data_IF_901540773562
#
_entry.id   IF_901540773562
#
_cell.length_a   1.000
_cell.length_b   1.000
_cell.length_c   1.000
_cell.angle_alpha   90.00
_cell.angle_beta   90.00
_cell.angle_gamma   90.00
#
_symmetry.space_group_name_H-M   'P 1'
#
loop_
_entity.id
_entity.type
_entity.pdbx_description
1 polymer ?
#
# COMPACT_ATOMS: atom_id res chain seq x y z
N UNK A 1 -7.42 0.01 -25.67
CA UNK A 1 -6.43 0.66 -26.00
C UNK A 1 -5.98 1.90 -25.28
N UNK A 2 -6.40 1.95 -24.54
CA UNK A 2 -5.99 3.54 -23.43
C UNK A 2 -6.08 3.34 -21.52
N UNK A 3 -5.69 1.83 -21.78
CA UNK A 3 -5.69 0.78 -20.03
C UNK A 3 -4.40 2.09 -19.41
N UNK A 4 -3.35 2.39 -19.94
CA UNK A 4 -2.73 3.12 -19.11
C UNK A 4 -3.18 4.52 -18.78
N UNK A 5 -3.90 5.40 -20.11
CA UNK A 5 -4.29 6.62 -19.52
C UNK A 5 -5.37 6.48 -18.34
N UNK A 6 -6.05 5.54 -18.68
CA UNK A 6 -7.24 4.84 -18.04
C UNK A 6 -6.93 4.90 -16.21
N UNK A 7 -6.14 3.72 -16.02
CA UNK A 7 -4.76 3.84 -14.85
C UNK A 7 -4.81 4.97 -14.07
N UNK A 8 -4.01 6.08 -15.20
CA UNK A 8 -3.23 7.54 -14.37
C UNK A 8 -5.13 8.14 -14.27
N UNK A 9 -5.52 7.81 -14.91
CA UNK A 9 -6.83 8.90 -14.41
C UNK A 9 -7.64 8.11 -12.88
N UNK A 10 -7.51 6.71 -12.51
CA UNK A 10 -7.97 6.35 -11.55
C UNK A 10 -6.91 6.54 -10.73
N UNK A 11 -5.38 6.58 -10.45
CA UNK A 11 -4.88 6.66 -10.05
C UNK A 11 -4.62 8.19 -9.13
N UNK A 12 -5.03 8.84 -9.88
CA UNK A 12 -5.22 10.62 -9.38
C UNK A 12 -6.28 11.13 -8.71
N UNK A 13 -7.30 10.40 -9.17
CA UNK A 13 -8.93 10.06 -8.57
C UNK A 13 -8.26 9.70 -6.94
N UNK A 14 -7.82 8.34 -7.08
CA UNK A 14 -7.51 7.71 -5.61
C UNK A 14 -6.55 8.94 -4.81
N UNK A 15 -5.54 9.64 -5.65
CA UNK A 15 -4.68 10.43 -4.57
C UNK A 15 -4.45 11.83 -5.25
N UNK A 16 -5.00 12.55 -4.75
CA UNK A 16 -5.66 13.93 -5.16
C UNK A 16 -4.27 14.91 -4.75
N UNK A 17 -3.72 15.40 -5.69
CA UNK A 17 -2.93 16.52 -5.53
C UNK A 17 -3.38 17.37 -4.46
N UNK A 18 -2.23 18.10 -3.72
CA UNK A 18 -2.64 18.91 -2.94
C UNK A 18 -3.35 20.32 -3.60
N UNK A 19 -4.80 20.77 -3.39
CA UNK A 19 -5.12 22.00 -4.09
C UNK A 19 -6.37 21.56 -5.20
N UNK A 20 -6.25 20.28 -5.80
CA UNK A 20 -7.21 19.45 -6.18
C UNK A 20 -8.79 19.97 -6.16
N UNK A 21 -9.24 20.95 -7.48
CA UNK A 21 -10.45 21.70 -7.29
C UNK A 21 -11.53 19.92 -7.74
N UNK A 22 -12.88 21.15 -7.11
CA UNK A 22 -13.72 19.87 -7.82
C UNK A 22 -13.91 19.87 -9.35
N UNK A 23 -13.53 20.56 -10.17
CA UNK A 23 -13.86 21.06 -11.61
C UNK A 23 -12.12 19.89 -12.12
N UNK A 24 -11.52 19.68 -11.41
CA UNK A 24 -10.44 18.35 -11.69
C UNK A 24 -10.87 17.42 -11.53
N UNK A 25 -11.81 17.15 -10.46
CA UNK A 25 -12.57 16.30 -10.06
C UNK A 25 -13.41 15.70 -11.50
N UNK A 26 -14.21 16.24 -11.75
CA UNK A 26 -15.14 16.47 -12.57
C UNK A 26 -14.68 16.12 -14.06
N UNK A 27 -13.63 17.02 -13.98
CA UNK A 27 -12.60 16.59 -15.57
C UNK A 27 -11.78 15.51 -15.31
N UNK A 28 -11.81 14.81 -14.77
CA UNK A 28 -11.45 13.26 -14.28
C UNK A 28 -11.97 12.15 -14.48
N UNK A 29 -13.06 12.40 -14.46
CA UNK A 29 -14.56 11.74 -14.47
C UNK A 29 -14.88 11.54 -15.52
N UNK A 30 -14.78 12.31 -16.21
CA UNK A 30 -15.09 12.83 -17.87
C UNK A 30 -14.01 12.31 -18.94
N UNK A 31 -12.82 12.66 -18.52
CA UNK A 31 -11.70 12.00 -19.18
C UNK A 31 -12.07 10.15 -19.24
N UNK A 32 -12.13 9.86 -18.03
CA UNK A 32 -12.21 8.25 -17.69
C UNK A 32 -13.12 7.67 -18.48
N UNK A 33 -14.44 8.27 -18.41
CA UNK A 33 -15.72 8.22 -18.93
C UNK A 33 -15.18 8.26 -21.18
N UNK A 34 -14.44 9.29 -21.62
CA UNK A 34 -14.35 8.99 -22.80
C UNK A 34 -13.16 7.97 -23.31
N UNK A 35 -12.32 7.56 -21.95
CA UNK A 35 -11.37 6.08 -22.24
C UNK A 35 -11.85 4.55 -22.20
N UNK A 36 -13.53 5.09 -21.21
CA UNK A 36 -13.88 3.83 -21.01
C UNK A 36 -14.79 2.92 -22.70
N UNK A 37 -14.57 1.49 -22.55
CA UNK A 37 -14.88 0.75 -23.66
C UNK A 37 -16.25 0.77 -23.52
N UNK A 38 -17.22 0.93 -25.05
CA UNK A 38 -18.14 1.32 -25.40
C UNK A 38 -19.26 0.45 -24.55
N UNK A 39 -20.34 0.91 -23.84
CA UNK A 39 -20.79 0.48 -22.82
C UNK A 39 -20.78 -0.02 -21.02
N UNK A 40 -19.57 0.61 -21.15
CA UNK A 40 -19.03 1.21 -19.64
C UNK A 40 -19.17 2.79 -19.11
N UNK A 41 -19.05 3.83 -20.41
CA UNK A 41 -19.67 4.79 -20.33
C UNK A 41 -20.79 5.44 -19.11
N UNK A 42 -21.91 4.45 -19.27
CA UNK A 42 -22.60 4.31 -18.27
C UNK A 42 -22.79 4.16 -16.94
N UNK A 43 -21.50 2.99 -16.69
CA UNK A 43 -21.60 3.31 -15.55
C UNK A 43 -20.66 3.65 -14.53
N UNK A 44 -19.91 5.03 -15.24
CA UNK A 44 -19.07 6.23 -14.32
C UNK A 44 -20.21 7.42 -14.33
N UNK A 45 -20.40 7.84 -13.31
CA UNK A 45 -21.27 9.18 -12.88
C UNK A 45 -20.77 9.74 -12.63
N UNK A 46 -21.14 10.87 -12.85
CA UNK A 46 -20.50 12.22 -12.22
C UNK A 46 -21.48 12.95 -11.56
N UNK A 47 -21.45 13.09 -10.38
CA UNK A 47 -22.72 13.77 -9.25
C UNK A 47 -24.25 13.70 -9.33
N UNK A 48 -24.38 12.52 -8.58
CA UNK A 48 -25.68 11.89 -8.21
C UNK A 48 -25.43 12.33 -6.96
N UNK A 49 -26.60 12.39 -5.88
CA UNK A 49 -26.50 13.03 -4.58
C UNK A 49 -25.73 14.26 -4.49
N UNK A 50 -26.44 15.67 -5.01
CA UNK A 50 -25.99 16.90 -4.48
C UNK A 50 -25.42 17.30 -5.30
N UNK A 51 -24.50 16.96 -6.33
CA UNK A 51 -23.52 17.44 -7.39
C UNK A 51 -21.96 17.28 -6.54
N UNK A 52 -21.67 16.68 -5.46
CA UNK A 52 -20.14 16.42 -4.76
C UNK A 52 -19.83 15.08 -4.93
N UNK A 53 -20.43 14.11 -5.57
CA UNK A 53 -20.47 12.47 -5.41
C UNK A 53 -20.37 11.97 -6.70
N UNK A 54 -18.98 11.17 -7.08
CA UNK A 54 -18.50 10.49 -8.31
C UNK A 54 -19.03 9.03 -7.69
N UNK A 55 -19.02 8.57 -8.70
CA UNK A 55 -19.01 7.14 -8.53
C UNK A 55 -18.75 6.44 -9.86
N UNK A 56 -18.08 5.06 -9.99
CA UNK A 56 -17.86 3.76 -11.04
C UNK A 56 -18.77 2.69 -10.45
N UNK A 57 -19.66 2.33 -11.43
CA UNK A 57 -20.53 0.52 -10.95
C UNK A 57 -19.75 -0.35 -11.95
N UNK A 58 -19.83 -1.55 -11.64
CA UNK A 58 -19.15 -2.51 -11.57
C UNK A 58 -20.70 -3.27 -12.36
N UNK A 59 -20.22 -4.61 -13.20
CA UNK A 59 -21.66 -5.00 -13.98
C UNK A 59 -23.02 -5.50 -13.18
N UNK A 60 -23.18 -5.70 -12.04
CA UNK A 60 -23.88 -6.11 -11.05
C UNK A 60 -23.88 -4.52 -10.16
N UNK A 61 -24.28 -3.24 -11.04
CA UNK A 61 -24.48 -2.28 -10.41
C UNK A 61 -23.59 -1.57 -9.12
N UNK A 62 -22.69 -2.57 -8.80
CA UNK A 62 -22.29 -2.04 -7.23
C UNK A 62 -21.10 -1.00 -7.69
N UNK A 63 -20.99 -0.57 -6.05
CA UNK A 63 -20.09 1.18 -6.60
C UNK A 63 -18.72 0.19 -6.28
N UNK A 64 -17.68 0.09 -7.18
CA UNK A 64 -16.22 -0.34 -7.03
C UNK A 64 -15.30 0.78 -6.44
N UNK A 65 -15.64 1.83 -7.22
CA UNK A 65 -15.24 3.01 -6.65
C UNK A 65 -16.10 4.87 -6.41
N UNK A 66 -15.83 5.17 -5.78
CA UNK A 66 -16.82 6.57 -5.10
C UNK A 66 -15.76 7.16 -4.45
N UNK A 67 -16.18 8.75 -5.00
CA UNK A 67 -15.72 9.79 -4.89
C UNK A 67 -16.83 11.04 -3.95
N UNK A 68 -16.41 11.23 -3.17
CA UNK A 68 -16.94 12.51 -2.36
C UNK A 68 -16.45 13.07 -1.65
N UNK A 69 -17.12 14.71 -2.12
CA UNK A 69 -16.34 16.14 -1.91
C UNK A 69 -17.31 16.48 -0.67
N UNK A 70 -17.08 17.11 0.58
CA UNK A 70 -17.39 17.94 1.33
C UNK A 70 -17.75 19.10 1.08
N UNK A 71 -18.89 20.06 1.46
CA UNK A 71 -18.71 21.50 2.06
C UNK A 71 -17.45 21.79 2.55
N UNK A 72 -16.81 21.16 3.21
CA UNK A 72 -15.36 21.68 4.39
C UNK A 72 -14.29 21.06 3.75
N UNK A 73 -14.34 21.09 2.19
CA UNK A 73 -12.97 20.53 1.45
C UNK A 73 -12.33 19.32 1.73
N UNK A 74 -12.97 18.30 2.34
CA UNK A 74 -12.56 17.28 2.54
C UNK A 74 -12.95 16.29 1.01
N UNK A 75 -11.76 15.29 0.86
CA UNK A 75 -12.05 14.64 -0.61
C UNK A 75 -11.88 12.95 0.03
N UNK A 76 -13.24 12.52 0.36
CA UNK A 76 -13.28 11.13 0.27
C UNK A 76 -13.14 10.07 -0.88
N UNK A 77 -12.26 9.14 -0.89
CA UNK A 77 -12.78 8.09 -2.06
C UNK A 77 -13.20 6.72 -1.20
N UNK A 78 -13.29 5.72 -1.71
CA UNK A 78 -13.97 4.87 -0.91
C UNK A 78 -13.91 3.63 -2.41
N UNK A 79 -12.86 2.95 -2.13
CA UNK A 79 -12.39 1.36 -3.58
C UNK A 79 -12.65 0.27 -2.94
N UNK A 80 -13.67 -0.71 -3.65
CA UNK A 80 -13.52 -1.97 -2.52
C UNK A 80 -13.82 -1.97 -1.01
N UNK A 81 -14.29 -1.19 -0.65
CA UNK A 81 -13.85 -0.90 1.00
C UNK A 81 -12.95 -0.57 1.87
N UNK A 82 -12.04 0.15 0.98
CA UNK A 82 -11.44 0.95 1.81
C UNK A 82 -11.73 2.18 1.50
N UNK A 83 -11.35 2.78 2.34
CA UNK A 83 -12.05 4.35 2.37
C UNK A 83 -10.62 5.29 3.12
N UNK A 84 -10.39 6.06 2.18
CA UNK A 84 -9.33 7.01 2.38
C UNK A 84 -10.20 8.50 2.32
N UNK A 85 -9.27 9.64 3.53
CA UNK A 85 -10.30 10.80 2.75
C UNK A 85 -8.67 11.82 3.30
N UNK A 86 -8.92 12.62 2.09
CA UNK A 86 -7.87 13.68 2.20
C UNK A 86 -8.72 15.16 2.55
N UNK A 87 -7.97 15.96 3.29
CA UNK A 87 -8.05 17.23 3.48
C UNK A 87 -7.15 18.25 2.51
N UNK A 88 -8.51 18.90 1.32
CA UNK A 88 -8.09 19.61 0.59
C UNK A 88 -7.15 21.04 0.39
N UNK A 89 -7.30 21.50 1.62
CA UNK A 89 -7.39 23.10 1.94
C UNK A 89 -5.51 23.50 2.27
N UNK A 90 -5.31 24.27 1.27
CA UNK A 90 -4.04 25.24 1.90
C UNK A 90 -4.17 26.35 2.35
N UNK A 91 -3.53 26.71 3.22
CA UNK A 91 -3.17 27.88 3.70
C UNK A 91 -4.01 29.27 3.14
N UNK A 92 -4.91 30.44 3.82
CA UNK A 92 -4.99 31.40 3.64
C UNK A 92 -4.70 32.28 4.86
N UNK A 93 -3.14 32.62 4.89
CA UNK A 93 -3.04 33.98 5.52
C UNK A 93 -4.00 35.16 5.99
N UNK A 94 -3.36 35.91 7.29
CA UNK A 94 -3.85 36.95 7.27
C UNK A 94 -5.18 36.99 8.35
N UNK A 95 -4.73 37.57 9.90
CA UNK A 95 -5.73 38.98 10.18
C UNK A 95 -6.54 38.59 10.71
N UNK A 96 -6.70 38.99 12.34
CA UNK A 96 -7.89 39.70 12.70
C UNK A 96 -9.04 39.46 13.58
N UNK A 97 -8.73 39.13 14.89
CA UNK A 97 -9.80 39.54 15.82
C UNK A 97 -11.30 39.13 15.60
N UNK A 98 -11.81 39.06 16.24
CA UNK A 98 -13.18 39.63 16.97
C UNK A 98 -14.16 38.51 17.54
N UNK A 99 -14.03 38.13 18.76
CA UNK A 99 -15.30 37.88 19.52
C UNK A 99 -16.83 37.62 19.33
N UNK A 100 -17.20 36.50 19.57
CA UNK A 100 -18.55 36.26 19.76
C UNK A 100 -19.56 35.38 20.37
N UNK A 101 -20.25 35.46 21.12
CA UNK A 101 -20.81 34.62 22.40
C UNK A 101 -22.00 33.31 21.07
N UNK A 102 -21.85 32.28 22.30
CA UNK A 102 -22.57 31.07 22.21
C UNK A 102 -24.06 31.06 22.11
N UNK A 103 -25.09 29.98 21.12
CA UNK A 103 -26.39 29.37 21.56
C UNK A 103 -26.88 28.38 20.62
N UNK A 104 -26.80 27.54 21.44
CA UNK A 104 -28.14 26.85 20.88
C UNK A 104 -28.30 25.41 19.85
N UNK A 105 -28.02 24.53 19.70
CA UNK A 105 -29.03 23.35 19.32
C UNK A 105 -28.57 22.10 19.32
N UNK A 106 -29.25 21.63 20.26
CA UNK A 106 -29.19 20.44 20.77
C UNK A 106 -29.49 19.21 19.24
N UNK A 107 -28.94 18.30 18.93
CA UNK A 107 -29.00 17.15 18.00
C UNK A 107 -28.42 15.93 18.21
N UNK A 108 -28.60 15.37 19.40
CA UNK A 108 -28.05 14.04 19.12
C UNK A 108 -28.04 12.90 18.44
N UNK A 109 -27.14 12.75 17.45
CA UNK A 109 -27.40 11.87 16.72
C UNK A 109 -25.88 10.83 17.35
N UNK A 110 -26.23 9.77 17.48
CA UNK A 110 -25.62 8.49 18.09
C UNK A 110 -25.40 8.19 16.97
N UNK A 111 -24.48 8.26 16.43
CA UNK A 111 -23.71 7.70 15.08
C UNK A 111 -22.73 6.85 15.68
N UNK A 112 -23.21 5.92 15.88
CA UNK A 112 -22.34 4.32 16.09
C UNK A 112 -20.98 4.50 14.98
N UNK A 113 -20.00 5.20 15.59
CA UNK A 113 -19.08 4.69 14.18
C UNK A 113 -18.32 3.43 14.78
N UNK A 114 -18.39 1.84 13.85
CA UNK A 114 -17.83 1.32 13.68
C UNK A 114 -15.91 1.91 13.59
N UNK A 115 -15.16 1.24 14.61
CA UNK A 115 -14.01 1.91 13.90
C UNK A 115 -13.70 1.49 12.73
N UNK A 116 -13.44 1.90 11.55
CA UNK A 116 -12.46 1.44 10.28
C UNK A 116 -11.12 0.97 11.22
N UNK A 117 -10.56 -0.39 10.66
CA UNK A 117 -9.68 -1.31 11.39
C UNK A 117 -7.95 -0.43 10.70
N UNK A 118 -8.09 0.82 11.75
CA UNK A 118 -6.66 1.76 11.84
C UNK A 118 -5.43 0.87 12.33
N UNK A 119 -4.56 0.93 11.76
CA UNK A 119 -3.31 -0.08 11.85
C UNK A 119 -3.43 0.60 13.64
N UNK A 120 -2.65 -0.64 14.67
CA UNK A 120 -2.82 -0.13 15.85
C UNK A 120 -1.85 1.18 16.42
N UNK A 121 -2.44 2.35 17.09
CA UNK A 121 -1.76 3.54 17.00
C UNK A 121 -1.63 3.36 18.73
N UNK A 122 -2.00 2.45 19.90
CA UNK A 122 -1.43 2.53 21.11
C UNK A 122 -0.35 1.54 21.18
N UNK A 123 0.74 1.02 22.37
CA UNK A 123 0.85 -0.15 22.69
C UNK A 123 0.47 -1.15 23.08
N UNK A 124 -0.85 -0.85 23.66
CA UNK A 124 -1.54 -2.06 23.90
C UNK A 124 -2.74 -2.78 22.77
N UNK A 125 -2.97 -1.83 21.51
CA UNK A 125 -3.34 -2.76 20.25
C UNK A 125 -2.73 -3.47 19.69
N UNK A 126 -1.42 -3.21 19.66
CA UNK A 126 -0.20 -3.95 19.32
C UNK A 126 -0.13 -4.79 19.75
N UNK A 127 -0.57 -5.23 21.38
CA UNK A 127 0.31 -6.00 22.45
C UNK A 127 -1.40 -7.58 22.35
N UNK A 128 -2.17 -6.56 21.57
CA UNK A 128 -3.79 -7.43 21.57
C UNK A 128 -3.41 -8.48 20.14
N UNK A 129 -3.13 -7.57 19.39
CA UNK A 129 -2.56 -8.51 18.14
C UNK A 129 -1.54 -9.52 18.07
N UNK A 130 -0.42 -9.18 18.75
CA UNK A 130 0.67 -10.28 18.90
C UNK A 130 0.44 -11.34 19.77
N UNK A 131 -0.36 -10.76 20.42
CA UNK A 131 -0.92 -11.81 22.06
C UNK A 131 -2.01 -12.85 21.20
N UNK A 132 -3.27 -12.22 20.61
CA UNK A 132 -3.46 -12.94 19.38
C UNK A 132 -2.90 -14.33 18.25
N UNK A 133 -1.93 -13.63 17.68
CA UNK A 133 -0.96 -14.43 16.83
C UNK A 133 -0.55 -15.30 17.46
N UNK A 134 0.23 -14.50 18.60
CA UNK A 134 0.97 -15.97 19.43
C UNK A 134 0.02 -17.09 20.23
N UNK A 135 -0.89 -17.00 20.33
CA UNK A 135 -2.40 -18.08 20.53
C UNK A 135 -3.07 -18.78 19.39
N UNK A 136 -2.60 -18.54 18.29
CA UNK A 136 -2.99 -18.74 17.03
C UNK A 136 -2.16 -20.01 16.88
N UNK A 137 -0.53 -20.27 17.58
CA UNK A 137 0.17 -20.83 16.81
C UNK A 137 0.26 -22.24 16.93
N UNK A 138 0.62 -22.91 16.10
CA UNK A 138 0.99 -24.76 16.02
C UNK A 138 1.65 -24.84 16.77
N UNK A 139 1.74 -25.93 17.32
CA UNK A 139 2.36 -26.75 18.63
C UNK A 139 4.07 -26.29 18.33
N UNK A 140 4.36 -26.43 17.20
CA UNK A 140 6.19 -26.30 16.79
C UNK A 140 6.50 -24.85 16.46
N UNK A 141 5.57 -23.84 16.44
CA UNK A 141 5.46 -22.69 16.37
C UNK A 141 5.38 -21.45 17.40
N UNK A 142 4.98 -22.51 18.78
CA UNK A 142 4.93 -21.26 20.03
C UNK A 142 5.85 -20.78 19.96
N UNK A 143 6.93 -20.97 20.48
CA UNK A 143 8.58 -20.86 20.93
C UNK A 143 9.11 -20.05 20.47
N UNK A 144 9.16 -19.90 18.51
CA UNK A 144 9.05 -19.06 17.65
C UNK A 144 8.20 -17.77 17.67
N UNK A 145 6.88 -17.90 17.46
CA UNK A 145 6.21 -17.01 17.45
C UNK A 145 6.73 -16.04 19.11
N UNK A 146 6.64 -16.76 20.09
CA UNK A 146 6.97 -16.19 21.55
C UNK A 146 8.14 -15.06 21.38
N UNK A 147 9.26 -15.27 20.69
CA UNK A 147 10.82 -15.21 20.76
C UNK A 147 10.12 -13.61 19.48
N UNK A 148 9.34 -13.97 18.10
CA UNK A 148 9.09 -12.63 17.58
C UNK A 148 8.28 -11.59 18.07
N UNK A 149 7.29 -12.30 18.95
CA UNK A 149 6.57 -10.87 19.87
C UNK A 149 7.35 -10.50 20.90
N UNK A 150 8.32 -10.91 21.62
CA UNK A 150 9.46 -10.15 22.67
C UNK A 150 10.13 -9.41 21.45
N UNK A 151 10.54 -9.91 20.27
CA UNK A 151 11.25 -8.75 19.12
C UNK A 151 10.62 -7.73 19.08
N UNK A 152 9.26 -7.53 18.47
CA UNK A 152 8.31 -6.48 18.01
C UNK A 152 8.42 -6.08 19.38
N UNK A 153 8.02 -6.31 19.99
CA UNK A 153 7.79 -5.64 21.80
C UNK A 153 9.52 -4.55 21.68
N UNK A 154 10.31 -5.44 22.08
CA UNK A 154 11.74 -5.06 22.30
C UNK A 154 12.02 -3.68 21.44
N UNK A 155 11.53 -3.61 19.83
CA UNK A 155 11.59 -2.51 18.90
C UNK A 155 10.64 -1.03 19.53
N UNK A 156 9.22 -1.52 19.64
CA UNK A 156 8.14 -0.53 20.18
C UNK A 156 8.87 0.09 21.77
N UNK A 157 9.48 -0.36 22.78
CA UNK A 157 10.05 -0.23 23.60
C UNK A 157 11.15 0.76 23.95
N UNK A 158 12.57 0.12 22.98
CA UNK A 158 13.62 1.15 23.03
C UNK A 158 13.75 2.03 21.47
N UNK A 159 12.57 2.14 20.49
CA UNK A 159 12.95 2.77 19.06
C UNK A 159 13.78 2.35 18.20
N UNK A 160 13.91 0.94 18.14
CA UNK A 160 14.82 -0.28 17.59
C UNK A 160 13.65 0.06 16.30
N UNK A 161 14.73 0.80 14.99
CA UNK A 161 13.88 0.62 14.07
C UNK A 161 14.44 -0.80 13.06
N UNK A 162 15.39 -1.80 13.47
CA UNK A 162 15.73 -2.84 13.44
C UNK A 162 14.59 -4.07 13.36
N UNK A 163 13.81 -4.90 12.27
CA UNK A 163 13.11 -6.50 13.14
C UNK A 163 13.64 -7.03 12.22
N UNK A 164 14.04 -8.32 12.83
CA UNK A 164 14.49 -9.65 12.02
C UNK A 164 13.87 -10.67 12.88
N UNK A 165 12.88 -11.38 12.13
CA UNK A 165 12.17 -12.26 12.98
C UNK A 165 12.63 -13.60 13.01
N UNK A 166 13.75 -13.79 12.46
CA UNK A 166 14.81 -14.88 12.82
C UNK A 166 13.84 -16.26 12.28
N UNK A 167 14.91 -17.32 11.81
CA UNK A 167 14.14 -18.33 11.56
C UNK A 167 13.43 -19.40 12.58
N UNK A 168 12.34 -19.70 12.68
CA UNK A 168 11.41 -20.08 13.15
C UNK A 168 10.43 -20.99 13.10
N UNK A 169 10.66 -21.63 11.62
CA UNK A 169 9.28 -22.38 10.69
C UNK A 169 8.34 -21.66 10.84
N UNK A 170 8.04 -19.91 11.10
CA UNK A 170 6.63 -19.63 10.84
C UNK A 170 5.97 -19.54 9.78
N UNK A 171 4.61 -19.71 9.97
CA UNK A 171 3.79 -20.18 8.59
C UNK A 171 2.94 -18.58 8.32
N UNK A 172 3.10 -18.19 9.48
CA UNK A 172 2.41 -16.59 9.15
C UNK A 172 3.43 -15.30 10.25
N UNK A 173 2.89 -14.69 9.52
CA UNK A 173 3.13 -13.05 10.38
C UNK A 173 2.17 -12.43 11.22
N UNK A 174 2.20 -11.63 12.47
CA UNK A 174 0.93 -11.01 12.57
C UNK A 174 0.86 -9.44 11.72
N UNK A 175 -0.77 -9.40 12.05
CA UNK A 175 -1.10 -8.74 10.86
C UNK A 175 -0.34 -6.98 10.96
N UNK A 176 0.08 -6.66 12.54
CA UNK A 176 0.58 -5.17 12.70
C UNK A 176 1.83 -5.53 13.11
N UNK A 177 2.60 -4.97 12.11
CA UNK A 177 4.11 -4.68 12.15
C UNK A 177 4.66 -3.37 13.28
N UNK A 178 5.40 -3.21 14.19
CA UNK A 178 5.22 -1.82 14.73
C UNK A 178 6.06 -0.71 13.19
N UNK A 179 4.89 0.42 13.43
CA UNK A 179 4.95 1.31 12.18
C UNK A 179 6.27 2.07 11.84
N UNK A 180 7.13 2.04 13.08
CA UNK A 180 8.40 2.87 13.12
C UNK A 180 9.62 2.28 12.38
N UNK A 181 9.23 0.89 12.39
CA UNK A 181 10.64 0.32 11.38
C UNK A 181 10.95 0.44 10.31
N UNK A 182 12.29 0.36 9.78
CA UNK A 182 13.08 0.71 9.06
C UNK A 182 13.38 -0.15 7.86
N UNK A 183 13.64 -1.24 8.58
CA UNK A 183 14.46 -2.68 8.19
C UNK A 183 13.46 -3.90 8.92
N UNK A 184 12.66 -4.27 7.83
CA UNK A 184 12.89 -5.62 7.80
C UNK A 184 13.33 -6.92 7.35
N UNK A 185 13.82 -7.83 8.04
CA UNK A 185 14.42 -9.12 7.58
C UNK A 185 13.59 -10.33 8.38
N UNK A 186 13.52 -10.80 7.08
CA UNK A 186 12.72 -12.05 7.32
C UNK A 186 13.27 -13.70 6.67
N UNK A 187 14.26 -14.04 7.28
CA UNK A 187 14.81 -15.33 6.95
C UNK A 187 13.79 -16.33 7.12
N UNK A 188 14.62 -17.19 6.21
CA UNK A 188 14.19 -18.89 6.16
C UNK A 188 12.84 -19.16 7.01
N UNK A 189 12.06 -19.47 6.85
CA UNK A 189 10.52 -19.31 7.24
C UNK A 189 9.63 -20.01 6.27
N UNK A 190 8.58 -20.68 6.44
CA UNK A 190 7.43 -21.02 5.44
C UNK A 190 6.08 -20.24 5.25
N UNK A 191 6.43 -18.77 5.31
CA UNK A 191 5.70 -18.07 5.36
C UNK A 191 5.17 -18.13 3.63
N UNK A 192 3.54 -17.91 3.81
CA UNK A 192 2.98 -17.78 2.30
C UNK A 192 2.78 -16.63 1.90
N UNK A 193 2.38 -15.32 2.33
CA UNK A 193 1.93 -13.99 2.48
C UNK A 193 2.80 -13.12 3.51
N UNK A 194 2.73 -11.85 3.77
CA UNK A 194 3.76 -11.02 4.06
C UNK A 194 2.04 -10.21 4.60
N UNK A 195 1.89 -9.33 5.98
CA UNK A 195 1.28 -8.36 5.94
C UNK A 195 1.55 -7.29 5.66
N UNK A 196 0.28 -6.21 5.94
CA UNK A 196 0.55 -5.14 5.43
C UNK A 196 1.97 -4.07 6.37
N UNK A 197 3.33 -3.90 5.17
CA UNK A 197 4.25 -3.36 5.11
C UNK A 197 4.28 -2.19 6.54
N UNK A 198 5.24 -1.83 6.88
CA UNK A 198 5.34 -0.44 7.68
C UNK A 198 5.78 0.54 6.88
N UNK A 199 5.03 2.06 7.25
CA UNK A 199 4.64 2.65 6.16
C UNK A 199 6.49 3.65 6.36
N UNK A 200 7.22 3.98 6.83
CA UNK A 200 8.46 3.99 6.87
C UNK A 200 9.43 3.04 6.46
N UNK A 201 9.73 2.09 6.34
CA UNK A 201 10.45 0.62 5.41
C UNK A 201 11.32 1.54 4.96
N UNK A 202 12.45 1.14 4.89
CA UNK A 202 13.81 1.72 3.69
C UNK A 202 13.94 -0.01 3.17
N UNK A 203 14.33 -1.09 3.94
CA UNK A 203 14.76 -1.88 3.56
C UNK A 203 14.02 -3.23 3.96
N UNK A 204 13.81 -4.01 2.97
CA UNK A 204 13.05 -5.38 3.17
C UNK A 204 13.94 -6.38 2.98
N UNK A 205 13.94 -7.13 3.73
CA UNK A 205 14.53 -8.79 3.47
C UNK A 205 14.51 -10.13 3.20
N UNK A 206 13.73 -11.02 2.78
CA UNK A 206 13.06 -11.95 2.79
C UNK A 206 13.95 -13.03 1.95
N UNK A 207 14.19 -14.01 2.68
CA UNK A 207 15.18 -15.37 1.91
C UNK A 207 14.10 -16.48 2.52
N UNK A 208 14.05 -17.48 1.61
CA UNK A 208 13.49 -19.03 1.73
C UNK A 208 12.26 -19.30 2.54
N UNK A 209 11.20 -18.64 1.97
CA UNK A 209 10.08 -18.63 2.61
C UNK A 209 9.41 -19.40 1.02
N UNK A 210 7.78 -19.80 1.20
CA UNK A 210 6.59 -19.87 0.33
C UNK A 210 5.81 -18.76 -0.69
N UNK A 211 6.33 -17.67 -0.52
CA UNK A 211 5.69 -16.32 -0.88
C UNK A 211 5.56 -16.48 -2.59
N UNK A 212 3.87 -16.16 -2.68
CA UNK A 212 3.84 -16.21 -4.12
C UNK A 212 3.38 -14.77 -4.77
N UNK A 213 3.32 -13.34 -3.88
CA UNK A 213 3.13 -12.37 -4.06
C UNK A 213 3.89 -11.68 -3.17
N UNK A 214 3.87 -10.31 -2.97
CA UNK A 214 4.44 -9.24 -2.48
C UNK A 214 2.63 -8.60 -1.85
N UNK A 215 2.91 -7.93 -0.55
CA UNK A 215 2.27 -6.65 -0.39
C UNK A 215 2.54 -5.76 -1.20
N UNK A 216 1.65 -4.54 -1.20
CA UNK A 216 1.71 -2.90 -1.59
C UNK A 216 3.28 -2.77 -0.81
N UNK A 217 4.13 -2.20 -1.67
CA UNK A 217 5.17 -1.60 -1.23
C UNK A 217 5.47 -0.21 -0.66
N UNK A 218 6.04 -0.04 0.70
CA UNK A 218 6.15 0.90 0.79
C UNK A 218 7.13 2.66 0.22
N UNK A 219 6.05 3.36 -0.26
CA UNK A 219 6.57 4.55 -1.02
C UNK A 219 7.97 4.63 -1.01
N UNK A 220 8.57 5.06 0.36
CA UNK A 220 9.75 5.00 0.91
C UNK A 220 11.06 4.29 0.52
N UNK A 221 10.29 3.08 0.11
CA UNK A 221 11.24 1.85 0.26
C UNK A 221 12.51 1.69 -0.62
N UNK A 222 13.84 1.88 -0.28
CA UNK A 222 15.04 1.93 -1.32
C UNK A 222 15.70 0.60 -1.41
N UNK A 223 15.75 -0.48 -0.77
CA UNK A 223 16.32 -1.45 -0.77
C UNK A 223 15.12 -2.94 -0.87
N UNK A 224 15.08 -3.45 -2.02
CA UNK A 224 14.50 -4.89 -1.97
C UNK A 224 14.50 -6.28 -2.35
N UNK A 225 15.13 -7.07 -1.02
CA UNK A 225 15.80 -8.09 -1.00
C UNK A 225 14.94 -9.38 -0.97
N UNK A 226 14.79 -9.95 -2.20
CA UNK A 226 13.54 -11.07 -1.90
C UNK A 226 14.42 -12.75 -2.59
N UNK A 227 14.68 -13.23 -2.19
CA UNK A 227 15.62 -14.47 -2.87
C UNK A 227 14.76 -15.98 -2.30
N UNK A 228 14.64 -17.00 -3.22
CA UNK A 228 14.53 -18.27 -2.98
C UNK A 228 12.96 -18.60 -2.57
N UNK A 229 12.11 -17.29 -3.30
CA UNK A 229 10.56 -17.76 -2.86
C UNK A 229 9.87 -18.05 -4.43
N UNK A 230 9.07 -18.70 -4.68
CA UNK A 230 8.08 -19.30 -5.54
C UNK A 230 7.33 -17.78 -6.17
N UNK A 231 8.18 -16.53 -5.80
CA UNK A 231 6.73 -15.30 -6.49
C UNK A 231 7.29 -15.51 -8.31
N UNK A 232 5.84 -15.27 -8.88
CA UNK A 232 5.88 -15.37 -10.53
C UNK A 232 5.61 -14.17 -10.86
N UNK A 233 5.33 -12.33 -9.92
CA UNK A 233 5.15 -11.20 -10.50
C UNK A 233 5.77 -10.39 -9.13
N UNK A 234 6.29 -9.11 -9.67
CA UNK A 234 6.25 -8.23 -8.91
C UNK A 234 5.22 -7.09 -8.54
N UNK A 235 4.47 -6.43 -7.61
CA UNK A 235 4.27 -5.39 -7.40
C UNK A 235 4.74 -3.89 -7.88
N UNK A 236 4.28 -2.64 -8.31
CA UNK A 236 4.63 -1.75 -8.65
C UNK A 236 5.84 -1.27 -7.72
N UNK A 237 6.88 -0.84 -8.41
CA UNK A 237 7.96 -0.56 -7.61
C UNK A 237 7.98 1.10 -7.11
N UNK A 238 8.63 1.28 -6.37
CA UNK A 238 8.74 2.51 -5.49
C UNK A 238 9.65 3.44 -6.41
N UNK A 239 9.07 4.85 -6.81
CA UNK A 239 10.25 5.43 -7.39
C UNK A 239 11.46 5.46 -6.91
N UNK A 240 11.89 5.64 -5.59
CA UNK A 240 13.05 6.01 -4.85
C UNK A 240 14.05 4.73 -4.41
N UNK A 241 12.84 3.33 -5.40
CA UNK A 241 14.00 2.12 -4.89
C UNK A 241 15.32 2.10 -5.67
N UNK A 242 16.11 1.89 -5.44
CA UNK A 242 17.77 2.08 -6.07
C UNK A 242 18.53 0.67 -5.89
N UNK A 243 18.10 -0.26 -5.10
CA UNK A 243 18.41 -1.84 -5.46
C UNK A 243 17.29 -2.69 -5.02
N UNK A 244 17.41 -3.40 -6.34
CA UNK A 244 16.38 -4.33 -6.67
C UNK A 244 17.15 -5.89 -6.50
N UNK A 245 16.69 -6.52 -5.95
CA UNK A 245 17.78 -7.94 -5.77
C UNK A 245 16.75 -9.14 -5.77
N UNK A 246 15.75 -9.54 -6.43
CA UNK A 246 14.70 -10.87 -6.81
C UNK A 246 15.37 -12.12 -7.33
N UNK A 247 16.79 -12.55 -7.10
CA UNK A 247 17.28 -13.86 -7.68
C UNK A 247 16.50 -14.86 -6.47
N UNK A 248 16.74 -16.00 -7.99
CA UNK A 248 16.07 -17.22 -7.30
C UNK A 248 14.67 -17.43 -6.70
N UNK A 249 13.95 -16.74 -8.24
CA UNK A 249 12.42 -16.74 -8.10
C UNK A 249 11.79 -17.31 -8.97
N UNK A 250 10.81 -17.34 -9.42
CA UNK A 250 9.91 -17.54 -10.76
C UNK A 250 9.44 -16.59 -11.41
N UNK A 251 9.95 -15.23 -11.73
CA UNK A 251 9.49 -13.97 -12.16
C UNK A 251 9.54 -14.16 -13.60
N UNK A 252 8.77 -14.39 -14.30
CA UNK A 252 8.29 -14.24 -15.61
C UNK A 252 7.97 -13.32 -16.68
N UNK A 253 8.24 -11.97 -15.69
CA UNK A 253 8.06 -10.26 -16.10
C UNK A 253 8.11 -9.48 -15.19
N UNK A 254 8.93 -8.43 -15.50
CA UNK A 254 9.60 -7.27 -14.86
C UNK A 254 7.90 -5.96 -14.35
N UNK A 255 7.93 -5.50 -13.55
CA UNK A 255 7.32 -4.09 -13.44
C UNK A 255 8.25 -2.84 -14.48
N UNK A 256 7.92 -2.27 -14.43
CA UNK A 256 8.71 -0.88 -15.00
C UNK A 256 9.55 -0.40 -13.72
N UNK A 257 10.71 -0.27 -14.29
CA UNK A 257 12.25 -0.64 -13.57
C UNK A 257 12.44 1.76 -13.15
N UNK A 258 11.92 1.66 -11.79
CA UNK A 258 12.29 3.13 -11.34
C UNK A 258 13.70 3.62 -12.19
N UNK A 259 13.38 5.27 -12.23
CA UNK A 259 14.68 5.66 -12.88
C UNK A 259 15.91 5.98 -11.95
N UNK A 260 15.92 6.00 -11.12
CA UNK A 260 16.73 6.00 -9.88
C UNK A 260 17.60 4.47 -9.40
N UNK A 261 17.26 3.13 -10.36
CA UNK A 261 17.24 1.98 -10.32
C UNK A 261 18.83 1.84 -10.08
N UNK A 262 19.98 1.76 -9.27
CA UNK A 262 21.18 1.43 -9.34
C UNK A 262 21.65 0.12 -9.38
N UNK A 263 21.05 -0.78 -8.67
CA UNK A 263 21.26 -2.16 -8.85
C UNK A 263 20.84 -3.17 -8.82
N UNK A 264 20.61 -4.23 -9.84
CA UNK A 264 19.70 -5.04 -10.37
C UNK A 264 19.91 -6.71 -10.34
N UNK A 265 19.40 -7.68 -9.41
CA UNK A 265 19.76 -8.81 -9.94
C UNK A 265 18.59 -9.23 -9.64
N UNK A 266 18.23 -9.84 -10.91
CA UNK A 266 17.37 -10.77 -11.37
C UNK A 266 17.34 -12.41 -12.25
N UNK A 267 18.92 -12.20 -11.43
CA UNK A 267 19.13 -14.11 -12.09
C UNK A 267 18.19 -15.26 -11.66
N UNK A 268 18.34 -16.59 -12.09
CA UNK A 268 17.75 -17.61 -11.49
C UNK A 268 16.40 -17.15 -11.62
N UNK A 269 15.75 -16.51 -12.75
CA UNK A 269 14.45 -16.56 -12.81
C UNK A 269 13.59 -17.31 -14.48
N UNK A 270 12.76 -17.29 -14.37
CA UNK A 270 12.32 -17.14 -15.97
C UNK A 270 11.41 -16.03 -16.92
N UNK A 271 12.80 -15.20 -17.08
CA UNK A 271 12.52 -14.01 -17.65
C UNK A 271 12.34 -14.17 -19.40
N UNK A 272 12.02 -13.71 -19.93
CA UNK A 272 11.56 -14.05 -21.46
C UNK A 272 12.58 -12.39 -22.04
N UNK A 273 12.45 -11.87 -21.02
CA UNK A 273 12.85 -10.35 -21.73
C UNK A 273 13.28 -9.31 -20.52
N UNK A 274 14.05 -8.38 -20.86
CA UNK A 274 14.10 -7.47 -19.48
C UNK A 274 13.32 -6.47 -20.31
N UNK A 275 12.63 -4.89 -19.17
CA UNK A 275 11.77 -3.95 -19.46
C UNK A 275 13.20 -2.89 -19.65
N UNK A 276 13.02 -1.88 -20.19
CA UNK A 276 13.78 -0.60 -20.76
C UNK A 276 14.61 -0.45 -19.32
N UNK A 277 16.42 -0.34 -19.40
CA UNK A 277 16.89 -0.71 -18.27
C UNK A 277 16.70 1.01 -17.80
N UNK A 278 17.04 1.50 -16.44
CA UNK A 278 17.29 2.99 -15.88
C UNK A 278 18.49 3.49 -15.99
N UNK A 279 18.75 4.73 -16.87
CA UNK A 279 20.35 5.38 -17.17
C UNK A 279 21.42 5.13 -16.00
N UNK A 280 20.62 4.98 -14.81
CA UNK A 280 21.44 5.18 -13.15
C UNK A 280 21.78 3.55 -13.06
N UNK A 281 21.84 2.92 -13.97
CA UNK A 281 21.79 1.20 -13.62
C UNK A 281 23.30 1.54 -13.56
N UNK A 282 24.12 0.55 -12.83
CA UNK A 282 25.47 0.78 -12.80
C UNK A 282 25.74 -1.22 -12.59
N UNK A 283 25.04 -1.99 -12.40
CA UNK A 283 24.96 -3.63 -12.20
C UNK A 283 23.57 -4.16 -12.09
N UNK A 284 23.90 -5.36 -13.01
CA UNK A 284 22.88 -5.97 -13.74
C UNK A 284 23.37 -7.59 -13.70
N UNK A 285 22.90 -8.26 -13.06
CA UNK A 285 22.72 -9.62 -12.93
C UNK A 285 21.31 -10.29 -13.24
N UNK A 286 21.26 -10.86 -14.21
CA UNK A 286 20.30 -11.49 -15.10
C UNK A 286 20.23 -13.16 -15.52
N UNK A 287 21.86 -13.42 -15.00
CA UNK A 287 21.84 -15.18 -15.62
C UNK A 287 20.61 -16.03 -15.51
N UNK A 288 20.72 -17.19 -15.72
CA UNK A 288 20.09 -18.08 -16.03
C UNK A 288 18.66 -17.89 -16.14
N UNK A 289 18.40 -16.80 -16.91
CA UNK A 289 16.98 -16.55 -17.67
C UNK A 289 16.70 -17.07 -18.94
N UNK A 290 15.85 -16.70 -19.32
CA UNK A 290 15.45 -17.42 -20.71
C UNK A 290 15.14 -16.28 -22.00
N UNK A 291 16.13 -15.16 -21.12
CA UNK A 291 16.46 -13.65 -22.21
C UNK A 291 16.72 -13.85 -23.89
N UNK A 292 15.73 -13.64 -24.55
CA UNK A 292 16.37 -13.47 -26.03
C UNK A 292 16.55 -12.13 -26.80
#
# INVERSE_FOLDING_TARGET
THQTEALECIWTICHPPAGTTREDVVSRFELLRTLAYAGWEESIHSGQHGENYFCILDEDSQEILSVTLDDAGNYTVNCQGYSETHRLTLDTAQGEEGTGHAEGASGTFRTSFLPATTAPQTPAEYDAVWSAWRRAAPAEESRGRAAVVQKMRACLNNGNAVLNVGESGLTTLPDCLPAHITTLVIPDNNLTSLPALPPELRTLEVSGNQLTSLPVLPPGLLELSIFSNPLTHLPALPSGLCKLWIFGNQLTSLPVLPPGLQELSVSDNQLASLPALPSELCKLWAYNNQLT
#
